data_IF_627768609237
#
_entry.id   IF_627768609237
#
_cell.length_a   1.000
_cell.length_b   1.000
_cell.length_c   1.000
_cell.angle_alpha   90.00
_cell.angle_beta   90.00
_cell.angle_gamma   90.00
#
_symmetry.space_group_name_H-M   'P 1'
#
loop_
_entity.id
_entity.type
_entity.pdbx_description
1 polymer ?
#
# COMPACT_ATOMS: atom_id res chain seq x y z
N UNK A 1 -3.14 35.17 -5.32
CA UNK A 1 -3.59 34.24 -3.92
C UNK A 1 -2.82 34.22 -2.99
N UNK A 2 -3.07 34.71 -2.19
CA UNK A 2 -2.62 35.05 -0.54
C UNK A 2 -2.06 33.79 0.26
N UNK A 3 -0.51 33.30 0.70
CA UNK A 3 -0.10 32.36 1.27
C UNK A 3 -1.17 31.31 2.35
N UNK A 4 -2.07 32.83 3.01
CA UNK A 4 -3.03 32.36 4.36
C UNK A 4 -4.38 31.68 3.50
N UNK A 5 -4.60 31.35 2.47
CA UNK A 5 -5.65 30.98 1.43
C UNK A 5 -5.16 29.59 1.02
N UNK A 6 -4.13 29.52 0.64
CA UNK A 6 -3.37 28.33 0.51
C UNK A 6 -3.22 27.12 1.78
N UNK A 7 -2.68 27.85 3.07
CA UNK A 7 -2.70 27.09 4.34
C UNK A 7 -4.18 26.24 4.63
N UNK A 8 -5.15 27.14 4.21
CA UNK A 8 -6.57 26.76 4.92
C UNK A 8 -7.15 25.88 3.68
N UNK A 9 -6.61 25.61 2.60
CA UNK A 9 -7.08 24.78 1.61
C UNK A 9 -6.34 23.70 1.78
N UNK A 10 -5.48 23.24 2.13
CA UNK A 10 -4.57 21.74 2.58
C UNK A 10 -4.65 21.55 4.33
N UNK A 11 -5.13 22.12 4.95
CA UNK A 11 -5.81 22.17 6.26
C UNK A 11 -7.06 21.39 6.21
N UNK A 12 -7.72 22.00 5.31
CA UNK A 12 -8.96 20.72 5.12
C UNK A 12 -8.85 19.31 4.28
N UNK A 13 -8.07 18.69 4.20
CA UNK A 13 -7.87 17.64 3.50
C UNK A 13 -7.08 16.50 4.58
N UNK A 14 -7.12 17.09 5.89
CA UNK A 14 -6.59 16.26 6.83
C UNK A 14 -8.03 14.71 7.02
N UNK A 15 -7.61 13.70 5.88
CA UNK A 15 -8.13 13.27 5.28
C UNK A 15 -8.37 11.82 6.86
N UNK A 16 -9.78 12.18 7.29
CA UNK A 16 -10.41 11.40 8.75
C UNK A 16 -10.22 9.79 7.96
N UNK A 17 -9.53 9.09 8.51
CA UNK A 17 -9.29 7.55 8.46
C UNK A 17 -10.61 6.43 9.55
N UNK A 18 -11.42 6.30 9.07
CA UNK A 18 -12.42 5.54 9.95
C UNK A 18 -12.17 4.46 9.92
N UNK A 19 -11.29 3.42 10.88
CA UNK A 19 -11.13 2.35 11.21
C UNK A 19 -12.03 1.28 11.84
N UNK A 20 -13.00 0.52 10.85
CA UNK A 20 -14.27 -0.74 11.66
C UNK A 20 -13.28 -1.68 11.90
N UNK A 21 -13.15 -2.06 12.56
CA UNK A 21 -13.29 -3.38 13.33
C UNK A 21 -13.77 -4.32 13.06
N UNK A 22 -14.00 -5.01 12.72
CA UNK A 22 -14.66 -6.23 12.59
C UNK A 22 -14.02 -7.17 13.36
N UNK A 23 -14.59 -7.26 14.64
CA UNK A 23 -14.34 -8.37 15.49
C UNK A 23 -15.46 -9.50 14.90
N UNK A 24 -14.38 -10.72 14.59
CA UNK A 24 -15.12 -11.91 14.13
C UNK A 24 -17.04 -12.25 14.25
N UNK A 25 -17.94 -12.46 13.32
CA UNK A 25 -19.20 -12.99 13.05
C UNK A 25 -19.03 -14.13 13.78
N UNK A 26 -19.32 -14.52 14.85
CA UNK A 26 -19.61 -15.90 15.74
C UNK A 26 -21.23 -16.11 14.99
N UNK A 27 -21.63 -17.09 13.92
CA UNK A 27 -23.01 -17.22 13.42
C UNK A 27 -23.41 -18.32 14.48
N UNK A 28 -24.72 -17.23 15.33
CA UNK A 28 -25.51 -18.20 16.16
C UNK A 28 -26.08 -19.27 15.38
N UNK A 29 -25.99 -21.06 15.98
CA UNK A 29 -26.67 -22.19 15.26
C UNK A 29 -27.96 -21.43 16.07
N UNK A 30 -29.17 -21.69 16.04
CA UNK A 30 -30.36 -21.84 16.80
C UNK A 30 -30.60 -23.35 16.55
N UNK A 31 -30.23 -24.26 17.49
CA UNK A 31 -30.96 -25.75 17.58
C UNK A 31 -32.10 -25.87 18.44
N UNK A 32 -33.07 -25.87 17.68
CA UNK A 32 -34.30 -26.30 18.62
C UNK A 32 -34.43 -27.81 19.04
N UNK A 33 -35.16 -27.68 20.35
CA UNK A 33 -35.24 -29.00 21.05
C UNK A 33 -35.77 -29.93 20.46
N UNK A 34 -35.31 -31.05 19.50
CA UNK A 34 -36.71 -32.43 19.44
C UNK A 34 -36.45 -32.80 20.44
N UNK A 35 -38.24 -32.95 20.91
CA UNK A 35 -38.61 -33.93 22.04
C UNK A 35 -38.77 -34.91 22.08
N UNK A 36 -37.76 -36.28 21.74
CA UNK A 36 -37.80 -37.53 21.67
C UNK A 36 -37.48 -38.46 23.06
N UNK A 37 -38.39 -38.53 23.51
CA UNK A 37 -38.17 -39.54 25.02
C UNK A 37 -37.00 -40.37 24.78
N UNK A 38 -36.06 -40.37 26.11
CA UNK A 38 -35.46 -41.79 26.46
C UNK A 38 -34.29 -42.11 27.39
N UNK A 39 -34.83 -41.84 28.34
CA UNK A 39 -33.51 -42.84 29.04
C UNK A 39 -31.94 -41.46 29.88
N UNK A 40 -32.37 -41.02 30.59
CA UNK A 40 -31.25 -40.62 31.40
C UNK A 40 -29.95 -41.28 31.61
N UNK A 41 -29.43 -39.97 30.69
CA UNK A 41 -27.81 -39.69 31.45
C UNK A 41 -27.54 -38.65 31.67
N UNK A 42 -27.19 -37.76 32.61
CA UNK A 42 -27.03 -36.71 33.10
C UNK A 42 -26.03 -35.75 32.24
N UNK A 43 -26.67 -35.27 30.80
CA UNK A 43 -25.42 -34.38 29.76
C UNK A 43 -26.43 -33.25 30.60
N UNK A 44 -25.28 -31.97 31.22
CA UNK A 44 -25.56 -31.02 31.69
C UNK A 44 -25.39 -30.38 30.15
N UNK A 45 -26.64 -29.64 29.45
CA UNK A 45 -26.99 -29.04 28.28
C UNK A 45 -26.10 -27.87 29.13
N UNK A 46 -24.94 -27.03 29.18
CA UNK A 46 -24.46 -25.73 28.79
C UNK A 46 -25.35 -25.04 27.98
N UNK A 47 -26.38 -24.19 28.46
CA UNK A 47 -27.09 -23.53 27.56
C UNK A 47 -26.28 -22.05 27.30
N UNK A 48 -25.15 -21.41 26.06
CA UNK A 48 -24.47 -21.13 25.91
C UNK A 48 -24.85 -19.59 25.47
N UNK A 49 -24.87 -18.80 25.86
CA UNK A 49 -25.44 -17.37 24.99
C UNK A 49 -24.36 -16.73 24.44
N UNK A 50 -24.11 -16.29 22.96
CA UNK A 50 -22.58 -16.09 22.87
C UNK A 50 -23.76 -14.54 22.13
N UNK A 51 -22.69 -13.27 22.39
CA UNK A 51 -22.92 -12.08 22.54
C UNK A 51 -22.23 -11.23 21.42
N UNK A 52 -22.28 -11.18 20.55
CA UNK A 52 -21.15 -9.66 19.43
C UNK A 52 -21.42 -8.60 19.94
N UNK A 53 -20.09 -7.44 19.50
CA UNK A 53 -20.83 -5.95 20.31
C UNK A 53 -19.39 -5.44 19.15
N UNK A 54 -19.93 -4.57 18.08
CA UNK A 54 -19.14 -3.39 17.44
C UNK A 54 -18.79 -2.57 18.18
N UNK A 55 -17.22 -1.96 18.22
CA UNK A 55 -17.21 -0.56 18.48
C UNK A 55 -16.61 -0.05 17.29
N UNK A 56 -16.68 1.48 17.43
CA UNK A 56 -15.99 2.01 16.40
C UNK A 56 -15.15 3.17 16.94
N UNK A 57 -14.14 3.54 16.53
CA UNK A 57 -13.11 4.58 17.03
C UNK A 57 -12.99 5.21 15.81
N UNK A 58 -12.48 6.53 15.83
CA UNK A 58 -12.06 7.84 14.66
C UNK A 58 -11.00 8.48 14.98
N UNK A 59 -9.94 8.38 14.83
CA UNK A 59 -8.71 8.74 14.91
C UNK A 59 -7.98 9.69 13.77
N UNK A 60 -7.83 10.66 14.14
CA UNK A 60 -6.69 11.24 12.92
C UNK A 60 -5.95 10.60 12.08
N UNK A 61 -5.36 10.56 11.02
CA UNK A 61 -4.07 9.99 10.60
C UNK A 61 -2.91 10.93 11.08
N UNK A 62 -1.54 9.87 11.69
CA UNK A 62 -0.46 10.21 11.99
C UNK A 62 0.72 9.41 11.01
N UNK A 63 0.47 8.86 9.90
CA UNK A 63 1.76 8.11 9.32
C UNK A 63 0.66 8.48 7.36
N UNK A 64 2.11 8.51 6.50
CA UNK A 64 1.83 8.44 5.07
C UNK A 64 2.41 7.64 4.59
N UNK A 65 1.56 6.66 3.72
CA UNK A 65 2.85 5.66 3.13
C UNK A 65 2.90 6.23 1.73
N UNK A 66 4.22 6.45 1.15
CA UNK A 66 3.95 7.12 -0.51
C UNK A 66 4.99 5.75 -0.97
N UNK A 67 4.23 5.26 -2.53
CA UNK A 67 5.18 4.12 -3.62
C UNK A 67 5.16 5.06 -4.56
N UNK A 68 6.94 5.57 -4.91
CA UNK A 68 7.88 5.96 -5.43
C UNK A 68 8.88 4.75 -5.83
N UNK A 69 9.52 5.33 -7.26
CA UNK A 69 10.42 3.74 -7.94
C UNK A 69 10.74 4.63 -9.25
N UNK A 70 11.70 4.00 -9.10
CA UNK A 70 12.55 4.47 -10.92
C UNK A 70 12.17 3.36 -11.73
N UNK A 71 12.00 3.87 -13.07
CA UNK A 71 11.50 3.15 -14.11
C UNK A 71 13.14 3.59 -15.17
N UNK A 72 13.51 2.22 -15.76
CA UNK A 72 14.76 2.63 -16.88
C UNK A 72 14.55 1.93 -17.88
N UNK A 73 14.71 2.29 -19.27
CA UNK A 73 14.65 1.45 -20.54
C UNK A 73 16.40 1.67 -21.09
N UNK A 74 16.50 0.66 -21.73
CA UNK A 74 17.85 0.57 -22.53
C UNK A 74 17.78 -0.87 -23.65
N UNK A 75 18.47 -1.20 -24.83
CA UNK A 75 18.44 -1.86 -25.50
C UNK A 75 19.44 -3.51 -24.93
N UNK A 76 19.92 -2.99 -23.64
CA UNK A 76 20.28 -4.19 -22.86
C UNK A 76 19.63 -3.94 -21.74
N UNK A 77 19.87 -5.52 -21.37
CA UNK A 77 19.10 -5.51 -19.74
C UNK A 77 20.22 -5.38 -18.82
N UNK A 78 21.08 -5.50 -18.69
CA UNK A 78 22.13 -5.20 -17.75
C UNK A 78 22.37 -3.65 -17.78
N UNK A 79 22.59 -3.23 -18.99
CA UNK A 79 22.79 -1.50 -18.81
C UNK A 79 21.61 -1.28 -18.14
N UNK A 80 20.36 -1.46 -18.40
CA UNK A 80 18.95 -1.22 -17.68
C UNK A 80 18.90 -1.26 -16.11
N UNK A 81 19.31 -2.15 -16.04
CA UNK A 81 19.61 -2.72 -14.27
C UNK A 81 20.71 -1.40 -13.56
N UNK A 82 21.85 -1.31 -14.41
CA UNK A 82 22.65 -0.50 -13.67
C UNK A 82 22.11 0.84 -13.76
N UNK A 83 21.42 1.62 -14.20
CA UNK A 83 21.27 2.50 -14.52
C UNK A 83 19.87 2.84 -13.43
N UNK A 84 19.42 2.00 -13.38
CA UNK A 84 18.15 1.89 -12.21
C UNK A 84 18.88 1.92 -11.13
N UNK A 85 19.66 1.14 -10.89
CA UNK A 85 20.23 0.75 -9.56
C UNK A 85 20.88 2.38 -8.98
N UNK A 86 21.53 2.93 -10.13
CA UNK A 86 22.66 4.31 -9.68
C UNK A 86 21.27 5.13 -9.44
N UNK A 87 20.45 5.04 -9.98
CA UNK A 87 19.13 6.48 -9.62
C UNK A 87 18.49 5.86 -8.46
N UNK A 88 18.00 4.90 -8.29
CA UNK A 88 17.59 4.17 -6.93
C UNK A 88 18.21 4.90 -5.64
N UNK A 89 19.81 4.57 -5.84
CA UNK A 89 20.82 5.10 -5.26
C UNK A 89 20.59 6.41 -4.88
N UNK A 90 20.81 7.40 -5.64
CA UNK A 90 20.28 8.79 -5.46
C UNK A 90 19.07 8.85 -4.74
N UNK A 91 18.13 8.26 -5.18
CA UNK A 91 16.66 8.69 -4.78
C UNK A 91 16.95 8.18 -2.93
N UNK A 92 17.07 7.06 -2.33
CA UNK A 92 17.47 6.87 -1.63
C UNK A 92 18.07 7.53 -0.70
N UNK A 93 19.38 7.97 -1.22
CA UNK A 93 20.08 8.97 -0.44
C UNK A 93 19.09 10.29 -0.04
N UNK A 94 18.69 10.65 -1.21
CA UNK A 94 18.07 12.44 -1.31
C UNK A 94 16.84 11.98 0.10
N UNK A 95 16.07 10.48 -0.17
CA UNK A 95 15.02 10.44 1.12
C UNK A 95 15.65 10.75 2.52
N UNK A 96 16.66 10.08 2.47
CA UNK A 96 17.64 10.11 4.04
C UNK A 96 17.90 11.41 4.17
N UNK A 97 18.63 12.19 3.12
CA UNK A 97 18.96 13.72 3.65
C UNK A 97 17.42 14.68 3.97
N UNK A 98 16.62 13.96 3.60
CA UNK A 98 15.14 14.38 3.79
C UNK A 98 14.51 14.11 5.28
N UNK A 99 14.99 13.16 6.04
CA UNK A 99 14.89 13.07 7.34
C UNK A 99 14.36 11.43 7.02
N UNK A 100 14.10 10.86 6.27
CA UNK A 100 13.60 9.24 5.94
C UNK A 100 14.49 8.31 6.72
N UNK A 101 14.21 7.82 7.51
CA UNK A 101 15.05 6.56 8.61
C UNK A 101 15.28 5.24 7.56
N UNK A 102 16.57 4.61 7.51
CA UNK A 102 16.15 3.89 6.50
C UNK A 102 15.21 2.23 6.75
N UNK A 103 14.80 2.14 8.00
CA UNK A 103 13.79 1.58 8.57
C UNK A 103 12.35 1.93 8.39
N UNK A 104 12.39 3.09 7.55
CA UNK A 104 10.78 3.45 7.29
C UNK A 104 11.08 3.39 5.82
N UNK A 105 12.27 2.73 4.54
CA UNK A 105 12.01 2.64 3.31
C UNK A 105 12.13 0.99 2.97
N UNK A 106 11.46 0.66 2.29
CA UNK A 106 11.56 -0.86 1.97
C UNK A 106 10.62 -0.88 0.59
N UNK A 107 11.74 -2.09 -0.36
CA UNK A 107 11.46 -1.98 -1.61
C UNK A 107 10.32 -3.31 -1.43
N UNK A 108 9.23 -2.51 -2.13
CA UNK A 108 8.24 -2.98 -2.44
C UNK A 108 7.70 -4.12 -3.73
N UNK A 109 8.50 -3.51 -4.88
CA UNK A 109 8.54 -4.24 -6.15
C UNK A 109 9.77 -4.48 -6.97
N UNK A 110 10.30 -5.23 -7.32
CA UNK A 110 11.52 -5.27 -8.55
C UNK A 110 10.67 -5.75 -9.89
N UNK A 111 10.69 -5.93 -10.87
CA UNK A 111 10.80 -6.07 -11.97
C UNK A 111 11.79 -6.04 -13.13
N UNK A 112 12.01 -6.72 -14.36
CA UNK A 112 12.77 -6.17 -15.48
C UNK A 112 11.69 -7.56 -15.86
N UNK A 113 11.65 -7.00 -17.74
CA UNK A 113 10.80 -7.40 -18.98
C UNK A 113 10.92 -6.91 -19.96
N UNK A 114 11.21 -7.59 -21.27
CA UNK A 114 11.52 -6.82 -22.40
C UNK A 114 10.57 -6.53 -22.93
N UNK A 115 10.84 -5.42 -23.53
CA UNK A 115 9.68 -4.79 -24.49
C UNK A 115 9.41 -5.61 -26.35
N UNK A 116 8.61 -5.99 -26.99
CA UNK A 116 8.23 -6.25 -28.06
C UNK A 116 7.53 -5.55 -29.00
N UNK A 117 8.54 -5.18 -29.90
CA UNK A 117 7.58 -4.22 -30.79
C UNK A 117 6.97 -5.62 -31.76
N UNK A 118 5.05 -5.36 -31.39
CA UNK A 118 4.51 -6.20 -32.41
C UNK A 118 3.81 -5.29 -33.59
N UNK A 119 4.20 -5.90 -34.67
CA UNK A 119 3.75 -5.22 -36.27
C UNK A 119 1.89 -5.63 -35.88
N UNK A 120 1.42 -4.98 -36.15
CA UNK A 120 0.16 -5.03 -36.73
C UNK A 120 0.26 -4.64 -38.05
N UNK A 121 0.15 -4.99 -38.61
CA UNK A 121 0.10 -4.44 -40.73
C UNK A 121 -1.53 -4.93 -40.67
N UNK A 122 -2.04 -4.51 -41.85
CA UNK A 122 -2.98 -4.93 -42.26
C UNK A 122 -3.03 -6.10 -42.90
N UNK A 123 -2.46 -6.69 -43.19
CA UNK A 123 -2.23 -8.37 -44.17
C UNK A 123 -2.14 -9.11 -42.82
N UNK A 124 -3.06 -10.20 -42.71
CA UNK A 124 -2.29 -11.52 -41.92
C UNK A 124 -1.44 -12.84 -42.50
N UNK A 125 -1.13 -12.23 -43.27
CA UNK A 125 -0.42 -13.32 -44.36
C UNK A 125 1.35 -13.49 -44.01
N UNK A 126 1.72 -12.80 -43.36
CA UNK A 126 3.31 -12.13 -42.72
C UNK A 126 3.74 -13.27 -41.67
N UNK A 127 3.47 -14.08 -41.70
CA UNK A 127 4.32 -14.93 -40.58
C UNK A 127 5.60 -14.24 -40.16
N UNK A 128 4.98 -13.24 -38.96
CA UNK A 128 6.23 -12.44 -38.28
C UNK A 128 7.36 -13.51 -37.64
N UNK A 129 8.57 -13.71 -38.30
CA UNK A 129 9.42 -14.10 -37.40
C UNK A 129 8.85 -13.53 -36.22
N UNK A 130 9.03 -13.86 -34.83
CA UNK A 130 9.28 -13.57 -33.34
C UNK A 130 9.55 -12.43 -33.44
N UNK A 131 8.72 -11.35 -32.92
CA UNK A 131 8.93 -9.82 -32.79
C UNK A 131 10.39 -9.70 -31.62
N UNK A 132 11.20 -9.44 -32.48
CA UNK A 132 12.59 -8.91 -32.19
C UNK A 132 12.39 -8.56 -30.35
N UNK A 133 13.63 -9.01 -30.05
CA UNK A 133 13.43 -7.69 -28.20
C UNK A 133 13.95 -6.28 -28.62
N UNK A 134 12.95 -5.20 -28.20
CA UNK A 134 13.65 -3.76 -29.09
C UNK A 134 14.08 -3.21 -27.90
N UNK A 135 13.65 -3.36 -26.60
CA UNK A 135 14.46 -3.16 -25.42
C UNK A 135 13.75 -3.69 -23.90
N UNK A 136 14.79 -3.03 -22.90
CA UNK A 136 14.50 -3.84 -21.83
C UNK A 136 13.67 -2.48 -20.58
N UNK A 137 12.84 -2.60 -20.18
CA UNK A 137 12.66 -1.88 -18.81
C UNK A 137 12.84 -2.38 -17.26
N UNK A 138 13.15 -1.94 -17.04
CA UNK A 138 13.42 -1.98 -15.45
C UNK A 138 12.58 -1.49 -14.04
N UNK A 139 12.03 -2.05 -13.44
CA UNK A 139 10.89 -0.75 -12.84
C UNK A 139 11.63 -1.73 -11.33
N UNK A 140 12.02 -0.24 -10.22
CA UNK A 140 12.21 -0.47 -9.05
C UNK A 140 11.43 0.12 -8.10
N UNK A 141 10.34 0.20 -7.41
CA UNK A 141 9.58 0.68 -6.05
C UNK A 141 9.79 0.46 -4.77
N UNK A 142 9.79 1.78 -4.21
CA UNK A 142 10.07 1.78 -2.78
C UNK A 142 8.41 1.96 -1.99
N UNK A 143 8.52 1.63 -1.17
CA UNK A 143 7.67 2.12 -0.32
C UNK A 143 8.06 2.72 1.01
N UNK A 144 7.63 3.64 1.20
CA UNK A 144 8.29 4.90 2.20
C UNK A 144 7.07 5.70 3.36
N UNK A 145 7.40 5.04 4.42
CA UNK A 145 6.62 5.35 5.66
C UNK A 145 7.22 6.76 5.90
N UNK A 146 5.89 7.71 6.01
CA UNK A 146 6.64 8.89 6.37
C UNK A 146 5.63 9.60 7.61
N UNK A 147 6.54 10.09 8.82
CA UNK A 147 5.78 9.66 10.28
C UNK A 147 5.50 12.22 10.23
N UNK A 148 6.28 12.63 9.59
CA UNK A 148 5.89 14.23 9.17
C UNK A 148 4.93 14.12 7.88
N UNK A 149 3.50 14.50 8.12
CA UNK A 149 2.47 14.56 6.85
C UNK A 149 2.55 15.94 6.47
N UNK A 150 2.83 16.78 7.23
CA UNK A 150 3.10 18.22 6.81
C UNK A 150 4.01 18.34 5.84
N UNK A 151 5.30 17.98 5.44
CA UNK A 151 6.59 17.75 4.87
C UNK A 151 6.33 16.71 3.47
N UNK A 152 5.21 16.01 3.24
CA UNK A 152 5.35 14.70 2.55
C UNK A 152 5.52 15.91 1.16
N UNK A 153 4.91 16.52 0.70
CA UNK A 153 5.22 17.42 -0.25
C UNK A 153 6.50 18.06 -1.07
N UNK A 154 7.32 17.87 0.41
CA UNK A 154 9.10 18.17 0.04
C UNK A 154 9.93 17.02 -0.55
N UNK A 155 9.47 15.91 0.29
CA UNK A 155 9.90 14.28 0.31
C UNK A 155 9.98 13.94 -0.80
N UNK A 156 8.32 14.20 -1.59
CA UNK A 156 8.31 13.33 -2.70
C UNK A 156 9.10 14.47 -4.10
N UNK A 157 8.81 15.81 -3.73
CA UNK A 157 9.49 16.75 -4.69
C UNK A 157 11.41 16.42 -4.24
N UNK A 158 11.92 15.96 -3.90
CA UNK A 158 13.12 15.81 -3.33
C UNK A 158 13.41 14.59 -3.93
N UNK A 159 12.91 13.45 -3.72
CA UNK A 159 12.76 12.13 -4.55
C UNK A 159 12.85 11.84 -6.06
N UNK A 160 12.30 13.08 -7.02
CA UNK A 160 11.50 13.37 -8.30
C UNK A 160 13.01 14.32 -8.57
N UNK A 161 13.73 14.90 -7.95
CA UNK A 161 14.96 15.64 -8.00
C UNK A 161 16.07 14.58 -8.52
N UNK A 162 16.16 13.64 -7.66
CA UNK A 162 17.27 12.89 -7.37
C UNK A 162 17.22 11.60 -8.18
N UNK A 163 15.77 11.65 -8.80
CA UNK A 163 16.08 10.68 -10.23
C UNK A 163 14.58 9.95 -9.93
N UNK A 164 13.78 9.65 -8.95
CA UNK A 164 12.18 9.01 -9.15
C UNK A 164 11.69 9.72 -10.26
N UNK A 165 10.81 8.86 -11.16
CA UNK A 165 10.17 9.00 -12.19
C UNK A 165 8.95 8.10 -12.19
N UNK A 166 8.91 7.48 -10.63
CA UNK A 166 7.04 6.51 -10.76
C UNK A 166 6.81 7.15 -9.68
N UNK A 167 5.49 7.74 -9.27
CA UNK A 167 5.20 8.04 -7.79
C UNK A 167 3.46 7.43 -8.19
N UNK A 168 3.65 6.32 -7.35
CA UNK A 168 2.17 5.39 -7.96
C UNK A 168 0.79 5.84 -6.97
N UNK A 169 1.18 5.61 -5.67
CA UNK A 169 0.25 6.42 -4.50
C UNK A 169 1.00 7.29 -3.32
N UNK A 170 -0.03 8.13 -3.09
CA UNK A 170 0.02 8.52 -1.49
C UNK A 170 -1.06 7.83 -0.80
N UNK A 171 -1.04 7.31 0.62
CA UNK A 171 -1.96 6.90 1.36
C UNK A 171 -1.53 7.30 2.42
N UNK A 172 -3.08 8.18 3.25
CA UNK A 172 -2.73 8.50 4.74
C UNK A 172 -3.49 7.25 5.27
N UNK A 173 -2.43 6.83 6.21
CA UNK A 173 -2.78 5.71 7.30
C UNK A 173 -2.64 6.31 8.95
N UNK A 174 -2.97 5.02 9.88
CA UNK A 174 -2.33 5.14 10.87
C UNK A 174 -1.48 4.55 11.41
N UNK A 175 -0.27 5.06 11.83
CA UNK A 175 0.77 4.06 12.22
C UNK A 175 0.47 2.76 13.32
N UNK A 176 1.19 2.08 13.25
CA UNK A 176 1.17 0.91 13.86
C UNK A 176 0.34 0.76 15.15
N UNK A 177 0.95 1.70 15.96
CA UNK A 177 1.13 2.13 16.75
C UNK A 177 -0.54 2.91 17.18
N UNK A 178 -1.00 3.79 16.29
CA UNK A 178 -2.05 4.23 16.67
C UNK A 178 -2.99 3.13 16.55
N UNK A 179 -2.95 2.60 15.61
CA UNK A 179 -4.11 1.62 15.29
C UNK A 179 -3.94 0.39 16.68
N UNK A 180 -3.20 -0.15 17.26
CA UNK A 180 -2.95 -0.62 18.63
C UNK A 180 -3.76 0.15 19.59
N UNK A 181 -3.72 1.63 19.55
CA UNK A 181 -4.74 2.19 20.55
C UNK A 181 -5.66 2.58 20.33
N UNK A 182 -6.06 2.46 18.96
CA UNK A 182 -7.57 2.46 18.46
C UNK A 182 -7.91 1.12 18.50
N UNK A 183 -7.56 -0.28 18.79
CA UNK A 183 -8.11 -1.55 18.77
C UNK A 183 -8.39 -1.46 20.39
N UNK A 184 -7.72 -1.13 21.18
CA UNK A 184 -7.40 -1.03 23.01
C UNK A 184 -8.92 0.01 23.10
N UNK A 185 -9.06 0.91 22.96
CA UNK A 185 -10.25 1.92 22.93
C UNK A 185 -11.07 1.07 22.23
N UNK A 186 -11.51 0.68 21.29
CA UNK A 186 -13.12 -0.21 20.29
C UNK A 186 -13.08 -1.26 21.29
N UNK A 187 -12.59 -1.82 22.25
CA UNK A 187 -13.00 -3.00 22.92
C UNK A 187 -13.83 -2.37 24.53
#
# INVERSE_FOLDING_TARGET
MNDKQIRTIYAGLLGLVVVTIISGAASAYFVAPSASGGTDSGQIQMNTITVSGTGTVTMPTDEVTVYLGVETTSNDAATAQQINAEKMEQVIKALQDAGIAKEDMETSSYSIYPVRDYYYGPYPEIETEDPGITSYVVSNQLKVSVKDIDNVGEIIDSAVVAGANEVNSVSFTLSDETQQKAREQAK
#
